data_IF_304800876191
#
_entry.id   IF_304800876191
#
_cell.length_a   1.000
_cell.length_b   1.000
_cell.length_c   1.000
_cell.angle_alpha   90.00
_cell.angle_beta   90.00
_cell.angle_gamma   90.00
#
_symmetry.space_group_name_H-M   'P 1'
#
loop_
_entity.id
_entity.type
_entity.pdbx_description
1 polymer ?
#
# COMPACT_ATOMS: atom_id res chain seq x y z
N UNK A 1 -63.36 5.54 -19.11
CA UNK A 1 -63.16 4.34 -20.41
C UNK A 1 -61.21 4.30 -20.34
N UNK A 2 -60.67 3.92 -19.27
CA UNK A 2 -59.79 3.88 -19.25
C UNK A 2 -58.80 2.27 -18.90
N UNK A 3 -59.72 1.75 -18.49
CA UNK A 3 -59.67 0.22 -17.50
C UNK A 3 -59.93 -1.10 -18.42
N UNK A 4 -60.58 -1.15 -19.40
CA UNK A 4 -60.75 -2.27 -20.10
C UNK A 4 -59.71 -2.85 -21.18
N UNK A 5 -58.66 -1.54 -21.39
CA UNK A 5 -57.79 -2.02 -22.53
C UNK A 5 -56.77 -2.44 -21.81
N UNK A 6 -56.73 -2.64 -20.99
CA UNK A 6 -55.14 -3.06 -19.63
C UNK A 6 -55.74 -4.42 -19.48
N UNK A 7 -57.20 -5.07 -19.62
CA UNK A 7 -57.59 -6.79 -19.23
C UNK A 7 -57.59 -7.38 -20.48
N UNK A 8 -57.40 -6.74 -21.66
CA UNK A 8 -57.45 -7.71 -23.43
C UNK A 8 -56.17 -7.59 -23.93
N UNK A 9 -54.94 -7.21 -23.22
CA UNK A 9 -54.12 -7.14 -23.42
C UNK A 9 -53.10 -8.18 -22.74
N UNK A 10 -53.78 -8.35 -21.30
CA UNK A 10 -52.95 -10.00 -20.71
C UNK A 10 -53.63 -11.33 -20.89
N UNK A 11 -55.03 -11.44 -21.75
CA UNK A 11 -55.43 -12.51 -22.02
C UNK A 11 -54.60 -12.97 -23.87
N UNK A 12 -54.03 -11.94 -24.54
CA UNK A 12 -53.74 -12.34 -25.70
C UNK A 12 -51.79 -13.24 -25.58
N UNK A 13 -51.23 -13.18 -24.68
CA UNK A 13 -50.35 -13.67 -24.50
C UNK A 13 -50.05 -14.84 -23.70
N UNK A 14 -51.22 -15.30 -23.36
CA UNK A 14 -51.49 -16.64 -22.54
C UNK A 14 -51.51 -17.95 -23.54
N UNK A 15 -51.95 -17.49 -24.86
CA UNK A 15 -52.20 -18.63 -25.60
C UNK A 15 -51.62 -19.40 -26.81
N UNK A 16 -50.21 -18.61 -26.65
CA UNK A 16 -49.15 -18.98 -27.98
C UNK A 16 -48.17 -20.00 -27.76
N UNK A 17 -48.23 -20.53 -27.06
CA UNK A 17 -47.27 -21.70 -26.86
C UNK A 17 -47.76 -22.63 -25.64
N UNK A 18 -48.63 -23.25 -26.25
CA UNK A 18 -48.45 -24.85 -25.36
C UNK A 18 -49.00 -25.58 -26.49
N UNK A 19 -48.03 -26.39 -26.94
CA UNK A 19 -48.48 -27.98 -27.68
C UNK A 19 -48.76 -28.07 -28.85
N UNK A 20 -47.69 -28.44 -29.91
CA UNK A 20 -47.62 -29.89 -30.90
C UNK A 20 -46.63 -30.48 -30.64
N UNK A 21 -46.88 -32.00 -30.08
CA UNK A 21 -46.29 -32.84 -30.53
C UNK A 21 -46.31 -33.42 -31.52
N UNK A 22 -45.45 -33.93 -32.13
CA UNK A 22 -45.57 -34.26 -33.72
C UNK A 22 -43.48 -35.17 -34.12
N UNK A 23 -43.51 -36.28 -33.79
CA UNK A 23 -41.93 -36.87 -33.77
C UNK A 23 -41.90 -36.61 -35.50
N UNK A 24 -40.62 -36.36 -35.65
CA UNK A 24 -40.16 -36.66 -37.27
C UNK A 24 -38.80 -36.66 -36.86
N UNK A 25 -38.12 -38.28 -37.03
CA UNK A 25 -36.58 -38.48 -37.10
C UNK A 25 -35.88 -37.72 -37.90
N UNK A 26 -35.24 -36.84 -37.44
CA UNK A 26 -33.56 -36.43 -38.36
C UNK A 26 -32.44 -37.07 -37.60
N UNK A 27 -31.46 -37.81 -37.85
CA UNK A 27 -30.45 -38.05 -37.47
C UNK A 27 -29.79 -36.83 -37.82
N UNK A 28 -29.62 -35.73 -36.96
CA UNK A 28 -28.42 -35.20 -37.40
C UNK A 28 -27.35 -34.67 -36.07
N UNK A 29 -26.52 -35.37 -35.60
CA UNK A 29 -25.48 -35.11 -34.34
C UNK A 29 -25.23 -33.46 -34.30
N UNK A 30 -26.28 -33.26 -33.56
CA UNK A 30 -25.75 -32.39 -32.61
C UNK A 30 -24.88 -32.09 -31.16
N UNK A 31 -23.67 -32.10 -31.36
CA UNK A 31 -22.92 -31.86 -30.82
C UNK A 31 -23.18 -31.01 -29.16
N UNK A 32 -24.07 -30.93 -28.67
CA UNK A 32 -24.40 -30.38 -27.07
C UNK A 32 -22.71 -30.00 -26.84
N UNK A 33 -22.52 -28.77 -27.48
CA UNK A 33 -21.23 -27.66 -26.62
C UNK A 33 -21.84 -27.96 -25.19
N UNK A 34 -21.41 -28.56 -24.32
CA UNK A 34 -21.18 -28.79 -23.15
C UNK A 34 -19.53 -27.25 -23.18
N UNK A 35 -20.33 -26.47 -22.88
CA UNK A 35 -19.30 -25.57 -21.94
C UNK A 35 -19.02 -26.38 -20.89
N UNK A 36 -17.71 -27.00 -20.73
CA UNK A 36 -16.96 -27.38 -19.41
C UNK A 36 -17.08 -26.45 -18.32
N UNK A 37 -18.27 -26.58 -17.65
CA UNK A 37 -18.11 -25.59 -16.80
C UNK A 37 -17.60 -25.89 -15.50
N UNK A 38 -16.28 -24.85 -15.48
CA UNK A 38 -15.15 -25.02 -14.35
C UNK A 38 -15.40 -24.62 -13.16
N UNK A 39 -15.98 -25.67 -12.15
CA UNK A 39 -16.35 -25.36 -10.58
C UNK A 39 -16.08 -24.54 -10.18
N UNK A 40 -14.70 -23.95 -10.21
CA UNK A 40 -13.61 -23.02 -9.34
C UNK A 40 -14.04 -21.28 -9.98
N UNK A 41 -14.41 -21.28 -11.63
CA UNK A 41 -14.89 -19.86 -12.38
C UNK A 41 -16.01 -19.13 -11.32
N UNK A 42 -17.04 -20.41 -11.06
CA UNK A 42 -18.18 -19.67 -10.03
C UNK A 42 -17.73 -19.11 -8.85
N UNK A 43 -16.64 -19.58 -8.53
CA UNK A 43 -16.77 -19.55 -6.74
C UNK A 43 -15.63 -18.45 -6.51
N UNK A 44 -14.61 -18.05 -7.83
CA UNK A 44 -14.20 -16.93 -8.62
C UNK A 44 -14.94 -15.91 -7.98
N UNK A 45 -15.95 -16.10 -9.38
CA UNK A 45 -16.89 -15.17 -9.44
C UNK A 45 -17.80 -14.45 -8.02
N UNK A 46 -17.94 -15.80 -7.27
CA UNK A 46 -18.49 -15.66 -5.91
C UNK A 46 -18.12 -14.61 -4.75
N UNK A 47 -16.46 -14.55 -5.05
CA UNK A 47 -15.61 -14.54 -4.34
C UNK A 47 -15.25 -12.85 -4.66
N UNK A 48 -14.97 -12.65 -5.62
CA UNK A 48 -15.12 -11.50 -6.16
C UNK A 48 -16.18 -10.23 -6.60
N UNK A 49 -17.35 -10.90 -5.68
CA UNK A 49 -18.35 -9.94 -5.81
C UNK A 49 -18.67 -9.09 -5.09
N UNK A 50 -17.62 -9.61 -3.71
CA UNK A 50 -17.68 -8.31 -2.72
C UNK A 50 -16.64 -7.39 -2.99
N UNK A 51 -16.24 -7.43 -3.97
CA UNK A 51 -14.80 -6.40 -4.38
C UNK A 51 -15.54 -4.74 -4.90
N UNK A 52 -15.34 -3.90 -5.09
CA UNK A 52 -15.35 -2.53 -5.84
C UNK A 52 -15.18 -2.54 -7.34
N UNK A 53 -14.28 -3.32 -7.68
CA UNK A 53 -14.16 -4.42 -9.25
C UNK A 53 -13.81 -5.52 -9.14
N UNK A 54 -15.15 -6.17 -9.24
CA UNK A 54 -15.34 -7.62 -9.59
C UNK A 54 -14.69 -8.21 -10.55
N UNK A 55 -14.80 -7.47 -12.01
CA UNK A 55 -13.94 -7.96 -12.81
C UNK A 55 -12.62 -7.54 -13.06
N UNK A 56 -11.96 -6.59 -12.40
CA UNK A 56 -10.54 -6.87 -12.08
C UNK A 56 -10.42 -8.19 -11.10
N UNK A 57 -11.01 -8.19 -9.93
CA UNK A 57 -10.72 -9.29 -9.41
C UNK A 57 -10.73 -10.59 -10.12
N UNK A 58 -11.61 -10.43 -10.58
CA UNK A 58 -11.75 -12.40 -11.50
C UNK A 58 -11.29 -12.66 -12.47
N UNK A 59 -10.57 -11.47 -13.31
CA UNK A 59 -9.68 -11.54 -14.31
C UNK A 59 -8.11 -12.19 -14.11
N UNK A 60 -8.11 -11.29 -13.19
CA UNK A 60 -6.61 -11.52 -11.96
C UNK A 60 -6.20 -12.85 -11.25
N UNK A 61 -7.62 -13.23 -10.93
CA UNK A 61 -7.61 -14.99 -10.64
C UNK A 61 -8.06 -16.32 -11.33
N UNK A 62 -8.48 -15.69 -12.56
CA UNK A 62 -8.91 -16.87 -13.72
C UNK A 62 -7.79 -17.37 -14.52
N UNK A 63 -6.58 -16.59 -14.45
CA UNK A 63 -5.38 -17.65 -14.51
C UNK A 63 -4.88 -18.47 -13.32
N UNK A 64 -5.49 -18.71 -12.19
CA UNK A 64 -4.55 -19.38 -11.65
C UNK A 64 -5.23 -20.84 -11.67
N UNK A 65 -5.95 -21.46 -12.39
CA UNK A 65 -5.90 -22.47 -12.06
C UNK A 65 -5.24 -23.36 -13.21
N UNK A 66 -4.50 -24.24 -11.84
CA UNK A 66 -3.55 -25.01 -11.98
C UNK A 66 -4.16 -25.94 -10.65
N UNK A 67 -4.29 -27.05 -11.06
CA UNK A 67 -4.80 -28.25 -10.08
C UNK A 67 -5.68 -28.43 -9.02
N UNK A 68 -6.91 -29.35 -9.49
CA UNK A 68 -7.89 -30.34 -8.53
C UNK A 68 -7.90 -30.06 -7.00
N UNK A 69 -7.69 -28.74 -6.59
CA UNK A 69 -7.78 -28.20 -5.11
C UNK A 69 -9.14 -27.41 -4.91
N UNK A 70 -10.03 -27.37 -3.98
CA UNK A 70 -11.14 -26.63 -4.19
C UNK A 70 -10.04 -25.71 -3.06
N UNK A 71 -10.38 -24.32 -4.27
CA UNK A 71 -9.44 -23.24 -3.45
C UNK A 71 -10.17 -22.45 -2.08
N UNK A 72 -9.76 -22.54 -0.66
CA UNK A 72 -10.11 -21.71 0.10
C UNK A 72 -9.74 -20.36 0.04
N UNK A 73 -10.65 -19.28 0.97
CA UNK A 73 -10.60 -18.44 0.84
C UNK A 73 -8.86 -17.31 1.22
N UNK A 74 -8.28 -18.29 1.64
CA UNK A 74 -6.58 -17.22 1.87
C UNK A 74 -5.95 -18.16 0.88
N UNK A 75 -6.18 -18.73 -0.31
CA UNK A 75 -5.68 -19.56 -1.87
C UNK A 75 -5.79 -18.14 -2.55
N UNK A 76 -7.30 -17.26 -2.47
CA UNK A 76 -7.59 -16.75 -3.62
C UNK A 76 -7.21 -15.37 -3.15
N UNK A 77 -7.07 -14.63 -1.28
CA UNK A 77 -6.19 -13.70 -0.57
C UNK A 77 -4.91 -13.62 -1.50
N UNK A 78 -4.21 -14.82 -1.16
CA UNK A 78 -2.70 -14.88 -1.60
C UNK A 78 -2.52 -14.34 -3.14
N UNK A 79 -3.23 -15.47 -4.07
CA UNK A 79 -3.51 -14.96 -5.09
C UNK A 79 -4.00 -13.38 -5.52
N UNK A 80 -4.89 -12.82 -5.41
CA UNK A 80 -4.88 -11.60 -5.60
C UNK A 80 -3.43 -10.60 -5.22
N UNK A 81 -3.04 -10.80 -3.85
CA UNK A 81 -1.78 -10.19 -3.39
C UNK A 81 -1.11 -10.31 -4.39
N UNK A 82 -0.45 -11.56 -4.83
CA UNK A 82 0.56 -11.79 -5.60
C UNK A 82 0.32 -10.91 -6.99
N UNK A 83 -0.92 -10.78 -7.71
CA UNK A 83 -0.95 -10.29 -8.52
C UNK A 83 -1.04 -8.56 -8.42
N UNK A 84 -1.80 -8.17 -7.29
CA UNK A 84 -0.98 -6.66 -6.48
C UNK A 84 0.49 -6.62 -7.12
N UNK A 85 1.33 -7.20 -6.24
CA UNK A 85 2.76 -7.18 -6.01
C UNK A 85 3.32 -7.36 -7.25
N UNK A 86 3.10 -8.23 -8.06
CA UNK A 86 3.40 -7.76 -9.63
C UNK A 86 2.99 -6.54 -10.40
N UNK A 87 1.99 -6.41 -10.57
CA UNK A 87 1.68 -5.10 -10.96
C UNK A 87 1.88 -3.95 -10.49
N UNK A 88 2.27 -3.79 -9.21
CA UNK A 88 2.86 -3.27 -8.17
C UNK A 88 4.63 -3.02 -9.06
N UNK A 89 5.02 -4.00 -9.08
CA UNK A 89 6.75 -3.80 -9.65
C UNK A 89 6.55 -3.49 -10.82
N UNK A 90 5.90 -3.78 -11.81
CA UNK A 90 5.78 -2.69 -12.96
C UNK A 90 5.78 -1.28 -13.04
N UNK A 91 5.01 -0.92 -11.67
CA UNK A 91 4.91 0.50 -11.69
C UNK A 91 5.76 1.39 -11.20
N UNK A 92 6.77 0.68 -10.74
CA UNK A 92 8.52 0.80 -10.46
C UNK A 92 9.21 1.17 -11.15
N UNK A 93 8.97 0.50 -12.25
CA UNK A 93 9.70 0.77 -13.53
C UNK A 93 9.69 2.04 -14.55
N UNK A 94 8.16 2.29 -14.20
CA UNK A 94 7.47 3.64 -14.96
C UNK A 94 8.03 4.58 -13.84
N UNK A 95 8.32 4.68 -12.57
CA UNK A 95 8.60 5.32 -11.92
C UNK A 95 10.41 5.92 -12.39
N UNK A 96 10.66 4.88 -12.38
CA UNK A 96 12.42 4.54 -12.79
C UNK A 96 12.67 5.84 -14.27
N UNK A 97 11.83 5.44 -14.84
CA UNK A 97 11.99 5.81 -16.79
C UNK A 97 11.22 7.62 -16.47
N UNK A 98 10.28 7.62 -15.50
CA UNK A 98 9.50 9.16 -15.11
C UNK A 98 10.81 9.90 -15.02
N UNK A 99 11.83 9.40 -14.02
CA UNK A 99 12.63 10.53 -13.65
C UNK A 99 13.82 10.56 -14.54
N UNK A 100 13.96 9.66 -15.10
CA UNK A 100 14.80 9.97 -16.58
C UNK A 100 14.55 10.97 -17.84
N UNK A 101 13.31 10.42 -18.31
CA UNK A 101 12.61 11.19 -19.41
C UNK A 101 12.03 12.27 -18.86
N UNK A 102 12.40 13.61 -18.25
CA UNK A 102 11.32 14.53 -17.59
C UNK A 102 10.32 15.31 -18.24
N UNK A 103 9.01 14.62 -18.21
CA UNK A 103 7.87 15.03 -18.91
C UNK A 103 6.88 15.17 -18.23
N UNK A 104 7.11 15.77 -16.73
CA UNK A 104 6.71 15.90 -15.59
C UNK A 104 7.20 17.08 -15.29
N UNK A 105 6.66 18.55 -15.35
CA UNK A 105 6.31 19.84 -14.36
C UNK A 105 5.72 19.43 -13.10
N UNK A 106 6.56 19.18 -11.92
CA UNK A 106 6.61 19.62 -10.53
C UNK A 106 6.10 21.30 -10.08
N UNK A 107 4.98 21.70 -9.98
CA UNK A 107 4.69 22.63 -9.09
C UNK A 107 5.17 22.80 -7.52
N UNK A 108 4.94 21.24 -7.18
CA UNK A 108 5.39 21.13 -5.86
C UNK A 108 6.74 20.01 -6.01
N UNK A 109 7.88 20.75 -5.44
CA UNK A 109 9.78 19.82 -5.47
C UNK A 109 9.26 18.80 -4.53
N UNK A 110 9.45 17.80 -5.36
CA UNK A 110 9.52 16.23 -4.57
C UNK A 110 9.02 15.40 -4.99
N UNK A 111 7.05 15.78 -5.62
CA UNK A 111 5.97 15.47 -5.57
C UNK A 111 6.09 13.60 -6.32
N UNK A 112 6.78 13.64 -7.41
CA UNK A 112 7.45 12.09 -8.32
C UNK A 112 8.19 11.81 -6.77
N UNK A 113 9.71 12.16 -6.42
CA UNK A 113 10.24 11.47 -5.51
C UNK A 113 9.00 10.69 -4.38
N UNK A 114 7.80 11.80 -3.66
CA UNK A 114 6.98 11.06 -2.55
C UNK A 114 6.80 10.13 -3.51
N UNK A 115 6.11 10.06 -4.78
CA UNK A 115 5.10 8.95 -5.20
C UNK A 115 6.07 7.73 -5.31
N UNK A 116 7.27 7.82 -5.48
CA UNK A 116 8.57 6.84 -5.51
C UNK A 116 8.13 6.10 -4.33
N UNK A 117 8.33 6.83 -3.01
CA UNK A 117 8.81 6.44 -2.16
C UNK A 117 7.54 6.06 -1.25
N UNK A 118 6.51 6.39 -1.41
CA UNK A 118 5.18 5.64 -0.97
C UNK A 118 4.79 4.93 -1.29
N UNK A 119 5.08 4.86 -3.08
CA UNK A 119 5.02 3.34 -3.71
C UNK A 119 6.19 2.33 -3.58
N UNK A 120 7.56 2.18 -2.58
CA UNK A 120 8.26 1.63 -2.40
C UNK A 120 7.43 1.14 -0.84
N UNK A 121 6.96 2.27 -0.19
CA UNK A 121 6.53 1.82 1.65
C UNK A 121 5.39 0.69 0.87
N UNK A 122 4.16 1.03 -0.19
CA UNK A 122 3.40 0.06 -0.73
C UNK A 122 3.55 -1.33 -1.33
N UNK A 123 4.68 -1.19 -1.73
CA UNK A 123 5.22 -3.00 -1.89
C UNK A 123 5.54 -3.90 -0.94
N UNK A 124 6.35 -2.50 0.37
CA UNK A 124 6.72 -4.01 1.78
C UNK A 124 5.25 -4.01 2.50
N UNK A 125 4.19 -3.25 2.09
CA UNK A 125 3.09 -3.44 2.99
C UNK A 125 2.33 -4.48 2.45
N UNK A 126 2.64 -4.72 1.04
CA UNK A 126 2.14 -5.68 0.33
C UNK A 126 2.19 -7.02 0.25
N UNK A 127 3.78 -7.22 0.19
CA UNK A 127 4.89 -8.41 0.86
C UNK A 127 4.55 -8.43 2.26
N UNK A 128 4.35 -8.11 3.28
CA UNK A 128 3.67 -8.44 4.09
C UNK A 128 2.30 -8.57 4.87
N UNK A 129 1.36 -7.95 3.79
CA UNK A 129 0.26 -8.93 3.88
C UNK A 129 0.24 -10.18 3.11
N UNK A 130 0.86 -10.55 2.61
CA UNK A 130 1.15 -11.80 2.07
C UNK A 130 1.89 -12.98 3.44
N UNK A 131 2.85 -12.55 3.95
CA UNK A 131 2.71 -13.48 5.37
C UNK A 131 1.85 -13.43 6.34
N UNK A 132 1.17 -12.63 6.55
CA UNK A 132 0.10 -11.85 7.02
C UNK A 132 -1.06 -13.22 7.11
N UNK A 133 -1.31 -12.98 5.92
CA UNK A 133 -2.13 -13.90 5.45
C UNK A 133 -1.67 -15.59 5.08
N UNK A 134 -0.81 -15.76 4.85
CA UNK A 134 -0.25 -17.10 5.10
C UNK A 134 -0.31 -17.57 6.85
N UNK A 135 -0.50 -17.15 7.67
CA UNK A 135 -0.68 -17.61 9.04
C UNK A 135 -2.18 -17.69 9.08
N UNK A 136 -3.20 -17.44 8.43
CA UNK A 136 -4.18 -17.55 8.51
C UNK A 136 -5.22 -17.34 9.78
N UNK A 137 -4.69 -16.93 11.02
CA UNK A 137 -5.40 -16.48 11.58
C UNK A 137 -6.04 -14.70 12.10
N UNK A 138 -6.87 -14.74 12.27
CA UNK A 138 -8.35 -13.78 12.70
C UNK A 138 -7.06 -11.86 13.18
N UNK A 139 -6.26 -12.31 14.17
CA UNK A 139 -5.70 -11.01 13.88
C UNK A 139 -4.78 -10.72 12.89
N UNK A 140 -3.42 -11.88 12.54
CA UNK A 140 -2.82 -11.37 11.36
C UNK A 140 -3.37 -11.02 10.15
N UNK A 141 -5.26 -11.69 9.89
CA UNK A 141 -6.19 -11.30 8.84
C UNK A 141 -6.09 -9.55 8.74
N UNK A 142 -6.91 -9.49 10.26
CA UNK A 142 -6.72 -7.88 10.81
C UNK A 142 -5.17 -7.37 10.20
N UNK A 143 -3.81 -7.70 10.80
CA UNK A 143 -2.70 -6.68 10.17
C UNK A 143 -2.58 -6.45 8.88
N UNK A 144 -3.04 -7.89 7.73
CA UNK A 144 -2.88 -7.55 6.72
C UNK A 144 -4.19 -6.58 6.15
N UNK A 145 -5.10 -6.44 6.82
CA UNK A 145 -6.05 -5.52 6.28
C UNK A 145 -5.51 -4.02 6.53
N UNK A 146 -5.03 -4.07 7.51
CA UNK A 146 -4.36 -2.43 8.14
C UNK A 146 -2.88 -2.24 7.08
N UNK A 147 -1.86 -3.40 6.40
CA UNK A 147 -1.48 -2.97 5.88
C UNK A 147 -1.94 -2.66 4.19
N UNK A 148 -2.82 -3.31 4.12
CA UNK A 148 -3.61 -2.88 2.94
C UNK A 148 -4.43 -1.96 2.75
N UNK A 149 -4.54 -1.18 3.75
CA UNK A 149 -5.15 0.23 4.36
C UNK A 149 -4.43 1.63 3.92
N UNK A 150 -3.06 1.21 4.31
CA UNK A 150 -1.75 1.87 4.38
C UNK A 150 -1.31 2.02 3.02
N UNK A 151 -1.08 0.95 2.20
CA UNK A 151 -0.91 1.22 0.87
C UNK A 151 -1.96 1.89 -0.11
N UNK A 152 -3.60 1.91 0.01
CA UNK A 152 -4.13 2.59 0.10
C UNK A 152 -3.94 4.20 -0.39
N UNK A 153 -3.71 4.40 1.55
CA UNK A 153 -3.60 5.70 1.49
C UNK A 153 -2.63 6.36 0.97
N UNK A 154 -1.74 5.44 0.72
CA UNK A 154 0.20 5.48 0.15
C UNK A 154 -0.09 6.31 -1.25
N UNK A 155 -0.97 5.66 -1.81
CA UNK A 155 -1.56 5.90 -2.99
C UNK A 155 -2.40 7.15 -3.31
N UNK A 156 -3.09 7.29 -2.23
CA UNK A 156 -4.13 8.34 -2.37
C UNK A 156 -3.18 9.67 -2.13
N UNK A 157 -2.13 9.77 -1.41
CA UNK A 157 -0.97 10.74 -1.16
C UNK A 157 -0.29 11.25 -2.35
N UNK A 158 -0.02 10.18 -3.36
CA UNK A 158 1.25 10.43 -4.35
C UNK A 158 -0.07 11.14 -5.22
N UNK A 159 -1.18 10.23 -5.32
CA UNK A 159 -1.80 11.73 -6.03
C UNK A 159 -2.78 12.68 -5.57
N UNK A 160 -2.82 12.87 -5.03
CA UNK A 160 -2.48 14.13 -4.36
C UNK A 160 -1.37 15.19 -4.92
N UNK A 161 -0.38 14.45 -4.73
CA UNK A 161 1.14 15.44 -5.10
C UNK A 161 1.26 15.24 -6.23
N UNK A 162 0.84 14.78 -7.04
CA UNK A 162 0.67 14.70 -8.44
C UNK A 162 -0.54 15.37 -8.80
N UNK A 163 -1.69 16.08 -8.54
CA UNK A 163 -2.73 16.64 -9.06
C UNK A 163 -2.67 17.89 -9.16
N UNK A 164 -1.42 18.48 -8.40
CA UNK A 164 -0.93 20.43 -9.11
C UNK A 164 0.25 19.74 -10.08
N UNK A 165 1.08 18.84 -10.14
CA UNK A 165 2.05 18.59 -11.70
C UNK A 165 1.10 18.95 -12.74
N UNK A 166 2.18 19.01 -13.95
CA UNK A 166 1.38 19.06 -15.65
C UNK A 166 2.49 18.58 -16.19
N UNK A 167 2.34 18.25 -17.31
CA UNK A 167 3.54 17.82 -18.81
C UNK A 167 2.41 16.48 -19.42
N UNK A 168 3.18 15.81 -20.76
CA UNK A 168 2.55 14.84 -20.94
C UNK A 168 2.40 13.10 -20.15
N UNK A 169 3.70 13.04 -19.63
CA UNK A 169 3.70 11.82 -18.71
C UNK A 169 2.56 11.74 -17.43
N UNK A 170 2.02 13.19 -17.31
CA UNK A 170 1.04 12.95 -15.82
C UNK A 170 0.03 12.00 -16.25
N UNK A 171 -0.87 11.99 -17.13
CA UNK A 171 -1.74 11.03 -17.31
C UNK A 171 -1.30 9.37 -17.24
N UNK A 172 -0.12 9.29 -17.98
CA UNK A 172 0.23 7.66 -17.99
C UNK A 172 0.65 7.37 -16.59
N UNK A 173 1.21 7.96 -15.71
CA UNK A 173 1.19 7.89 -14.29
C UNK A 173 0.11 7.66 -13.60
N UNK A 174 -0.90 8.74 -13.67
CA UNK A 174 -1.96 8.67 -12.80
C UNK A 174 -2.80 7.65 -13.40
N UNK A 175 -3.19 6.63 -14.47
CA UNK A 175 -3.55 5.86 -15.01
C UNK A 175 -2.95 4.32 -14.53
N UNK A 176 -1.45 4.87 -14.81
CA UNK A 176 -0.71 3.65 -13.80
C UNK A 176 -1.10 3.13 -12.49
N UNK A 177 -0.97 4.21 -12.17
CA UNK A 177 -1.10 4.14 -10.60
C UNK A 177 -2.47 3.69 -10.31
N UNK A 178 -3.57 4.10 -10.51
CA UNK A 178 -5.16 3.87 -10.45
C UNK A 178 -5.42 2.59 -11.19
N UNK A 179 -4.65 2.11 -12.01
CA UNK A 179 -5.10 0.74 -12.11
C UNK A 179 -4.10 -0.37 -11.16
N UNK A 180 -3.20 0.15 -11.16
CA UNK A 180 -2.90 -0.77 -10.21
C UNK A 180 -2.92 -1.34 -8.96
N UNK A 181 -3.68 0.13 -8.15
CA UNK A 181 -4.27 -0.46 -6.97
C UNK A 181 -5.46 -0.93 -7.11
N UNK A 182 -6.38 -1.01 -7.98
CA UNK A 182 -7.44 -1.55 -8.34
C UNK A 182 -7.80 -2.80 -7.74
N UNK A 183 -6.74 -3.53 -7.80
CA UNK A 183 -6.48 -5.17 -7.13
C UNK A 183 -6.13 -5.12 -5.74
N UNK A 184 -6.07 -3.91 -4.86
CA UNK A 184 -5.88 -3.57 -3.23
C UNK A 184 -6.93 -2.97 -3.17
N UNK A 185 -8.18 -2.73 -3.92
CA UNK A 185 -9.35 -2.43 -3.28
C UNK A 185 -10.23 -3.31 -3.39
N UNK A 186 -10.60 -4.06 -1.64
CA UNK A 186 -11.67 -4.78 -1.12
C UNK A 186 -12.30 -3.86 -0.89
N UNK A 187 -14.10 -4.37 -1.17
CA UNK A 187 -14.75 -2.92 -0.26
C UNK A 187 -14.63 -3.72 1.36
N UNK A 188 -14.18 -2.08 1.99
CA UNK A 188 -14.63 -2.04 3.11
C UNK A 188 -16.23 -2.34 3.40
N UNK A 189 -16.26 -3.53 4.38
CA UNK A 189 -17.74 -3.12 4.81
C UNK A 189 -18.13 -1.71 5.46
N UNK A 190 -18.91 -1.71 4.97
CA UNK A 190 -19.81 -0.22 5.68
C UNK A 190 -20.00 -0.41 7.30
N UNK A 191 -19.30 -1.19 7.69
CA UNK A 191 -19.11 -0.79 9.16
C UNK A 191 -17.84 0.62 8.60
N UNK A 192 -18.90 2.01 9.50
CA UNK A 192 -18.11 2.62 9.60
C UNK A 192 -17.05 1.80 10.81
N UNK A 193 -15.57 2.31 10.69
CA UNK A 193 -15.00 2.83 11.38
C UNK A 193 -15.37 3.93 11.63
N UNK A 194 -16.25 3.77 12.59
CA UNK A 194 -15.60 4.67 14.21
C UNK A 194 -14.64 4.30 14.31
N UNK A 195 -13.53 5.41 14.03
CA UNK A 195 -12.80 4.78 14.94
C UNK A 195 -13.08 4.42 16.16
N UNK A 196 -12.79 3.16 16.77
CA UNK A 196 -12.12 3.20 18.07
C UNK A 196 -11.88 4.51 18.19
N UNK A 197 -12.08 5.79 18.86
CA UNK A 197 -11.29 6.37 20.01
C UNK A 197 -10.44 5.42 20.62
N UNK A 198 -9.13 4.68 20.14
CA UNK A 198 -7.94 5.41 19.84
C UNK A 198 -8.25 6.58 18.95
N UNK A 199 -8.21 7.66 20.44
CA UNK A 199 -8.21 7.97 21.19
C UNK A 199 -6.52 7.44 20.94
N UNK A 200 -5.71 8.86 21.36
CA UNK A 200 -4.61 8.24 21.93
C UNK A 200 -5.27 8.12 23.22
N UNK A 201 -6.30 7.28 23.82
CA UNK A 201 -5.96 7.03 24.72
C UNK A 201 -4.50 6.27 25.26
N UNK A 202 -4.18 6.93 26.27
CA UNK A 202 -2.96 6.46 26.61
C UNK A 202 -3.51 4.77 27.10
N UNK A 203 -3.13 4.42 26.16
CA UNK A 203 -2.08 2.93 26.38
C UNK A 203 -1.21 3.49 27.45
N UNK A 204 -1.23 3.49 28.55
CA UNK A 204 -0.37 3.65 29.37
C UNK A 204 0.38 1.93 28.83
N UNK A 205 1.31 2.16 27.79
CA UNK A 205 2.30 1.18 27.62
C UNK A 205 3.19 2.41 28.80
N UNK A 206 3.25 1.22 29.76
CA UNK A 206 4.79 1.67 30.81
C UNK A 206 5.43 0.79 30.05
N UNK A 207 5.83 1.34 28.48
CA UNK A 207 7.33 1.13 27.91
C UNK A 207 7.60 2.02 29.66
N UNK A 208 8.07 1.12 30.49
CA UNK A 208 9.39 2.28 30.82
C UNK A 208 10.46 2.65 30.00
N UNK A 209 10.23 4.03 29.59
CA UNK A 209 10.88 4.53 28.61
C UNK A 209 12.75 4.38 29.92
N UNK A 210 13.41 3.45 29.11
CA UNK A 210 14.57 3.31 29.31
C UNK A 210 15.04 4.60 29.93
N UNK A 211 15.76 4.86 31.41
CA UNK A 211 16.11 6.08 31.89
C UNK A 211 17.52 6.07 31.10
N UNK A 212 17.59 7.59 30.35
CA UNK A 212 18.39 7.67 29.49
C UNK A 212 19.72 7.34 29.88
N UNK A 213 20.24 7.45 31.11
CA UNK A 213 21.05 6.95 31.83
C UNK A 213 20.93 5.45 32.20
N UNK A 214 20.56 4.89 31.94
CA UNK A 214 20.29 3.24 31.71
C UNK A 214 20.46 3.04 30.30
N UNK A 215 20.54 3.17 29.48
CA UNK A 215 20.04 3.49 28.01
C UNK A 215 22.01 3.91 27.15
N UNK A 216 22.47 4.80 27.78
CA UNK A 216 23.93 4.95 28.22
C UNK A 216 24.87 3.55 28.64
N UNK A 217 24.15 3.09 29.89
CA UNK A 217 25.12 2.24 30.40
C UNK A 217 25.24 0.83 29.64
N UNK A 218 24.49 0.43 28.77
CA UNK A 218 24.23 -0.75 27.62
C UNK A 218 25.62 -0.58 26.69
N UNK A 219 25.97 0.61 26.00
CA UNK A 219 26.56 0.52 25.35
C UNK A 219 28.30 0.84 25.30
N UNK A 220 28.81 0.31 24.26
CA UNK A 220 29.96 0.48 24.26
C UNK A 220 30.40 2.12 23.32
N UNK A 221 31.18 2.77 24.02
CA UNK A 221 31.34 4.31 23.48
C UNK A 221 32.47 4.38 22.43
N UNK A 222 32.54 3.33 21.57
CA UNK A 222 33.55 2.92 20.66
C UNK A 222 32.77 2.72 19.15
N UNK A 223 31.69 2.10 19.58
CA UNK A 223 30.35 2.00 18.95
C UNK A 223 29.45 2.97 18.45
N UNK A 224 29.73 4.06 19.22
CA UNK A 224 28.54 4.98 19.03
C UNK A 224 28.93 5.85 17.90
N UNK A 225 28.32 6.60 16.63
CA UNK A 225 28.51 7.96 15.63
C UNK A 225 28.22 8.73 16.52
N UNK A 226 29.00 10.01 16.51
CA UNK A 226 29.38 10.90 16.96
C UNK A 226 29.08 12.20 16.33
N UNK A 227 27.98 13.06 16.52
CA UNK A 227 27.74 13.95 15.46
C UNK A 227 27.89 15.74 16.04
N UNK A 228 28.46 16.20 16.13
CA UNK A 228 28.94 17.28 16.79
C UNK A 228 29.11 18.92 15.59
N UNK A 229 28.59 20.42 15.63
CA UNK A 229 28.80 20.96 14.53
C UNK A 229 29.48 21.71 14.82
N UNK A 230 30.12 21.39 15.63
CA UNK A 230 31.69 22.34 16.41
C UNK A 230 32.70 21.65 15.23
N UNK A 231 32.67 20.29 14.70
CA UNK A 231 33.62 19.30 13.97
C UNK A 231 34.60 18.44 15.33
N UNK A 232 33.97 18.42 16.67
CA UNK A 232 34.45 17.39 17.40
C UNK A 232 34.19 16.27 18.05
N UNK A 233 33.24 15.77 16.43
CA UNK A 233 32.68 14.63 16.80
C UNK A 233 32.90 13.49 15.20
N UNK A 234 32.37 12.35 14.83
CA UNK A 234 32.36 11.88 13.94
C UNK A 234 32.06 12.85 12.75
N UNK A 235 31.22 13.30 12.45
CA UNK A 235 30.12 13.89 12.10
C UNK A 235 30.03 15.61 12.21
N UNK A 236 29.74 16.24 11.17
CA UNK A 236 28.87 17.40 11.77
C UNK A 236 27.60 17.86 11.64
N UNK A 237 27.65 16.50 10.23
CA UNK A 237 25.48 16.79 10.27
C UNK A 237 25.02 15.02 10.66
N UNK A 238 23.64 15.35 10.78
CA UNK A 238 23.07 14.15 11.22
C UNK A 238 22.59 13.23 9.85
N UNK A 239 23.00 13.50 8.98
CA UNK A 239 21.99 13.45 7.54
C UNK A 239 23.94 12.61 7.05
N UNK A 240 25.05 13.17 7.21
CA UNK A 240 26.17 12.19 6.83
C UNK A 240 26.40 10.75 8.09
N UNK A 241 25.95 11.24 9.22
CA UNK A 241 26.02 9.86 10.02
C UNK A 241 25.06 8.80 9.90
N UNK A 242 24.18 9.09 9.20
CA UNK A 242 22.71 8.24 8.53
C UNK A 242 23.23 7.59 7.50
N UNK A 243 23.58 8.45 6.78
CA UNK A 243 24.88 7.98 5.33
C UNK A 243 25.99 6.73 5.38
N UNK A 244 26.66 7.08 6.17
CA UNK A 244 27.73 6.00 6.93
C UNK A 244 27.28 4.74 7.47
N UNK A 245 25.79 5.10 8.29
CA UNK A 245 25.52 3.68 9.15
C UNK A 245 25.18 2.54 8.15
N UNK A 246 26.00 1.57 8.32
CA UNK A 246 25.02 0.21 7.23
C UNK A 246 23.62 0.27 7.05
N UNK A 247 23.96 -0.39 5.81
CA UNK A 247 22.14 -0.83 4.83
C UNK A 247 21.91 -1.87 5.52
N UNK A 248 20.32 -2.14 5.64
CA UNK A 248 20.10 -3.17 6.13
C UNK A 248 20.47 -4.19 7.21
N UNK A 249 21.05 -2.93 8.55
CA UNK A 249 21.37 -3.82 9.37
C UNK A 249 20.53 -4.45 10.38
N UNK A 250 20.84 -5.54 11.16
CA UNK A 250 20.09 -6.45 11.81
C UNK A 250 20.62 -5.59 13.66
N UNK A 251 22.10 -5.07 13.31
CA UNK A 251 21.96 -4.52 14.52
C UNK A 251 21.88 -3.27 14.74
N UNK A 252 21.52 -2.57 15.99
CA UNK A 252 21.48 -1.14 16.11
C UNK A 252 22.27 -0.16 16.11
N UNK A 253 22.17 0.80 15.20
CA UNK A 253 23.43 1.87 15.27
C UNK A 253 22.96 3.01 15.91
N UNK A 254 23.77 3.76 16.74
CA UNK A 254 23.32 4.79 17.54
C UNK A 254 24.48 5.92 17.22
N UNK A 255 23.11 7.15 16.72
CA UNK A 255 23.90 8.25 16.27
C UNK A 255 23.63 9.17 17.84
N UNK A 256 24.76 9.70 18.34
CA UNK A 256 24.76 10.57 19.55
C UNK A 256 24.74 11.83 18.98
N UNK A 257 23.49 13.17 18.90
CA UNK A 257 24.05 14.27 18.50
C UNK A 257 24.14 15.31 19.86
N UNK A 258 25.15 15.82 19.68
CA UNK A 258 25.66 16.79 21.04
C UNK A 258 24.94 17.76 20.67
N UNK A 259 24.61 18.59 21.74
CA UNK A 259 24.04 19.74 21.87
C UNK A 259 24.36 20.78 20.80
N UNK A 260 23.31 21.41 20.00
CA UNK A 260 23.66 22.43 18.89
C UNK A 260 22.23 22.56 17.95
N UNK A 261 22.96 23.42 17.12
CA UNK A 261 21.21 23.94 15.93
C UNK A 261 21.96 23.19 14.96
N UNK A 262 21.41 22.37 14.75
CA UNK A 262 21.23 21.45 13.12
C UNK A 262 19.98 21.78 12.30
N UNK A 263 20.77 22.69 11.14
CA UNK A 263 19.87 23.61 10.37
C UNK A 263 19.93 22.39 9.31
N UNK A 264 18.89 21.52 8.81
CA UNK A 264 19.02 19.92 7.97
C UNK A 264 17.64 19.74 7.54
N UNK A 265 16.98 19.06 6.65
CA UNK A 265 15.93 18.32 6.91
C UNK A 265 16.71 16.55 6.84
N UNK A 266 16.73 15.98 7.96
CA UNK A 266 16.95 14.65 7.95
C UNK A 266 15.68 13.39 7.62
N UNK A 267 16.80 12.91 6.57
CA UNK A 267 16.20 11.61 5.69
C UNK A 267 16.35 10.27 6.20
N UNK A 268 15.57 9.46 6.75
CA UNK A 268 16.55 8.39 7.29
C UNK A 268 15.52 7.43 6.18
N UNK A 269 16.23 6.80 5.00
CA UNK A 269 15.73 5.92 4.32
C UNK A 269 15.35 4.63 5.19
N UNK A 270 14.31 3.72 4.21
CA UNK A 270 13.67 2.74 4.29
C UNK A 270 15.21 1.78 4.52
N UNK A 271 15.53 1.52 3.92
CA UNK A 271 17.07 0.43 4.23
C UNK A 271 17.97 1.06 4.79
N UNK A 272 17.54 1.95 5.68
CA UNK A 272 18.88 2.52 6.96
C UNK A 272 18.45 1.73 8.65
N UNK A 273 17.89 0.60 8.68
CA UNK A 273 17.28 -0.15 9.44
C UNK A 273 18.11 0.07 11.14
N UNK A 274 16.95 -0.25 11.62
CA UNK A 274 17.83 -0.21 13.25
C UNK A 274 18.53 1.16 14.16
N UNK A 275 18.61 2.27 12.97
CA UNK A 275 19.01 3.45 13.92
C UNK A 275 18.48 4.39 14.94
N UNK A 276 19.23 4.95 15.83
CA UNK A 276 18.95 5.20 17.32
C UNK A 276 19.53 6.60 17.15
N UNK A 277 18.59 7.68 17.17
CA UNK A 277 19.13 9.00 17.09
C UNK A 277 19.12 9.69 18.86
N UNK A 278 20.35 9.63 19.50
CA UNK A 278 19.90 10.62 20.78
C UNK A 278 20.51 11.66 20.94
N UNK A 279 20.11 12.57 21.58
CA UNK A 279 20.52 14.16 21.85
C UNK A 279 20.81 14.12 23.23
N UNK A 280 21.52 15.66 23.17
CA UNK A 280 21.59 15.91 24.69
C UNK A 280 20.86 16.35 25.35
N UNK A 281 19.65 16.44 25.30
CA UNK A 281 18.54 17.23 25.77
C UNK A 281 17.81 17.49 24.46
N UNK A 282 16.73 17.76 24.90
CA UNK A 282 15.45 18.61 23.76
C UNK A 282 15.43 20.28 24.01
N UNK A 283 16.16 20.56 24.92
CA UNK A 283 16.76 21.96 25.17
C UNK A 283 17.63 21.93 24.87
N UNK A 284 18.48 21.47 24.27
CA UNK A 284 20.09 21.98 23.96
C UNK A 284 20.44 21.08 22.65
N UNK A 285 19.81 20.58 21.87
CA UNK A 285 20.03 19.59 20.84
C UNK A 285 18.54 19.68 19.83
N UNK A 286 19.23 20.66 18.91
CA UNK A 286 17.83 21.40 17.98
C UNK A 286 17.99 21.11 16.50
N UNK A 287 17.11 20.42 16.00
CA UNK A 287 17.40 20.43 14.69
C UNK A 287 16.20 20.95 13.84
N UNK A 288 16.63 21.82 13.16
CA UNK A 288 15.60 22.90 12.47
C UNK A 288 15.69 21.97 10.41
N UNK A 289 14.53 23.04 10.21
CA UNK A 289 14.52 22.85 8.58
C UNK A 289 14.23 23.94 8.06
N UNK A 290 13.93 24.20 6.62
CA UNK A 290 13.21 25.55 6.53
C UNK A 290 12.46 25.35 5.46
N UNK A 291 12.46 24.06 4.77
CA UNK A 291 10.92 23.99 3.92
C UNK A 291 9.18 24.05 4.49
N UNK A 292 8.49 24.52 3.43
CA UNK A 292 7.66 24.62 3.53
C UNK A 292 6.77 24.50 2.68
N UNK A 293 5.56 24.13 2.32
CA UNK A 293 4.63 24.34 1.26
C UNK A 293 4.19 25.35 0.12
N UNK A 294 4.32 26.79 0.90
CA UNK A 294 4.52 27.68 0.43
C UNK A 294 5.73 28.63 -0.29
N UNK A 295 6.80 27.50 0.31
CA UNK A 295 8.29 27.18 -0.57
C UNK A 295 8.02 26.47 -1.69
N UNK A 296 7.55 25.93 -1.96
CA UNK A 296 7.25 24.87 -2.87
C UNK A 296 7.45 23.68 -2.63
N UNK A 297 7.40 23.10 -1.61
CA UNK A 297 7.88 21.88 -1.45
C UNK A 297 6.60 21.06 -1.03
N UNK A 298 6.14 19.78 -0.98
CA UNK A 298 5.44 19.06 -0.85
C UNK A 298 5.28 19.04 0.80
N UNK A 299 4.00 18.50 1.64
CA UNK A 299 3.56 18.57 3.04
C UNK A 299 4.53 17.57 3.31
N UNK A 300 4.86 16.79 2.51
CA UNK A 300 5.56 15.58 2.89
C UNK A 300 7.07 15.49 3.26
N UNK A 301 7.58 16.44 2.49
CA UNK A 301 8.88 16.19 2.35
C UNK A 301 9.49 17.86 2.80
N UNK A 302 8.25 18.30 3.60
CA UNK A 302 8.16 19.88 4.32
C UNK A 302 8.43 19.68 6.01
N UNK A 303 8.65 18.15 6.68
CA UNK A 303 9.50 17.43 7.52
C UNK A 303 10.69 17.85 7.92
N UNK A 304 11.24 17.99 8.94
CA UNK A 304 12.61 18.45 9.71
C UNK A 304 13.42 17.49 9.78
N UNK A 305 12.42 15.86 10.23
CA UNK A 305 13.35 14.49 10.35
C UNK A 305 12.12 13.68 10.02
N UNK A 306 12.37 13.07 9.03
CA UNK A 306 11.55 11.74 8.36
C UNK A 306 12.01 10.50 8.51
N UNK A 307 11.22 9.67 8.82
CA UNK A 307 12.25 8.35 9.22
C UNK A 307 11.49 7.08 8.13
N UNK A 308 11.36 6.32 7.44
CA UNK A 308 10.42 5.41 6.55
C UNK A 308 10.57 3.76 7.58
N UNK A 309 9.06 3.50 7.60
CA UNK A 309 9.68 2.54 8.45
C UNK A 309 10.24 0.94 7.48
N UNK A 310 10.94 0.32 7.75
CA UNK A 310 11.42 -1.04 7.60
C UNK A 310 11.35 -1.78 8.21
N UNK A 311 10.59 -2.95 8.10
CA UNK A 311 10.84 -3.82 8.77
C UNK A 311 10.99 -5.38 8.13
N UNK A 312 11.80 -6.25 8.57
CA UNK A 312 11.58 -7.35 7.76
C UNK A 312 10.79 -8.51 8.64
N UNK A 313 9.44 -8.49 7.82
CA UNK A 313 8.91 -9.27 7.90
C UNK A 313 8.81 -10.47 8.68
N UNK A 314 9.61 -10.84 9.53
CA UNK A 314 9.60 -12.19 11.04
C UNK A 314 8.33 -12.04 11.60
#
# INVERSE_FOLDING_TARGET
>A
MASSIAKVLQLLCIIFFSTTCSALHNSSSSSTNTTNFNPNLSSIRSFCKSTPYPDVCFDSLKLSVSINISPNIITYLLQSLQVAISEAGKLSDLFYKAGQYSNIIEKQKGAIQDCKELHQITLSSLQRSVSRVRAGNTKKLNDARAYLSAALTNKNTCLEGLDSASGPMKPALVNSLTSTYNYLKARGSKRRYKPASLGCSNMDVKERSPDPAELWRKYDPSEVLTVAADGTGNFTTITDAVNFAPNNSYDRTIIYVKKGVYVENVEIPSFKTNIVLLGDGSDMTVITGNRSVVDGWTTFRSATATSFPYDDGI
#
